data_IF_495932029955
#
_entry.id   IF_495932029955
#
_cell.length_a   1.000
_cell.length_b   1.000
_cell.length_c   1.000
_cell.angle_alpha   90.00
_cell.angle_beta   90.00
_cell.angle_gamma   90.00
#
_symmetry.space_group_name_H-M   'P 1'
#
loop_
_entity.id
_entity.type
_entity.pdbx_description
1 polymer ?
#
# COMPACT_ATOMS: atom_id res chain seq x y z
N UNK A 1 -3.22 -28.31 12.39
CA UNK A 1 -3.94 -29.30 11.79
C UNK A 1 -3.12 -29.43 10.17
N UNK A 2 -2.18 -30.34 9.81
CA UNK A 2 -1.56 -29.88 8.33
C UNK A 2 -2.76 -30.26 7.64
N UNK A 3 -3.15 -29.46 7.07
CA UNK A 3 -4.21 -29.26 5.58
C UNK A 3 -3.09 -29.71 4.41
N UNK A 4 -2.45 -30.82 4.93
CA UNK A 4 -1.84 -31.66 3.57
C UNK A 4 -2.53 -33.04 2.84
N UNK A 5 -4.44 -32.76 2.89
CA UNK A 5 -5.23 -33.69 2.60
C UNK A 5 -5.77 -33.27 1.44
N UNK A 6 -6.17 -34.17 0.33
CA UNK A 6 -6.68 -33.73 -1.08
C UNK A 6 -7.70 -33.06 -0.77
N UNK A 7 -8.17 -32.06 -1.86
CA UNK A 7 -9.74 -31.53 -1.70
C UNK A 7 -10.37 -32.38 -1.45
N UNK A 8 -11.03 -33.65 -1.78
CA UNK A 8 -11.83 -34.94 -1.41
C UNK A 8 -11.64 -34.97 0.04
N UNK A 9 -10.72 -35.21 0.75
CA UNK A 9 -10.16 -35.97 2.25
C UNK A 9 -10.84 -34.55 3.01
N UNK A 10 -10.44 -33.49 2.32
CA UNK A 10 -11.05 -32.09 3.19
C UNK A 10 -12.53 -32.15 3.41
N UNK A 11 -13.03 -32.12 1.93
CA UNK A 11 -14.89 -32.60 1.86
C UNK A 11 -15.31 -33.61 2.58
N UNK A 12 -14.95 -34.60 3.14
CA UNK A 12 -15.26 -35.76 3.96
C UNK A 12 -14.90 -35.51 5.36
N UNK A 13 -14.05 -34.91 5.97
CA UNK A 13 -14.01 -34.28 7.33
C UNK A 13 -14.36 -33.21 7.48
N UNK A 14 -14.77 -32.38 6.76
CA UNK A 14 -16.14 -30.96 7.00
C UNK A 14 -17.06 -31.73 7.48
N UNK A 15 -17.23 -32.56 6.09
CA UNK A 15 -18.81 -33.69 6.31
C UNK A 15 -19.37 -34.58 7.57
N UNK A 16 -18.14 -35.19 8.35
CA UNK A 16 -18.14 -35.56 9.39
C UNK A 16 -18.37 -34.76 10.73
N UNK A 17 -17.74 -33.63 10.51
CA UNK A 17 -17.87 -32.80 11.98
C UNK A 17 -18.75 -32.23 11.78
N UNK A 18 -19.74 -31.53 10.39
CA UNK A 18 -21.16 -31.03 10.05
C UNK A 18 -22.51 -32.18 11.07
N UNK A 19 -22.06 -33.46 10.41
CA UNK A 19 -22.47 -34.97 10.54
C UNK A 19 -23.16 -35.01 12.68
N UNK A 20 -21.70 -35.25 12.92
CA UNK A 20 -21.47 -35.04 14.19
C UNK A 20 -21.81 -33.90 14.80
N UNK A 21 -22.05 -32.58 14.34
CA UNK A 21 -22.15 -31.75 15.58
C UNK A 21 -21.18 -31.26 16.29
N UNK A 22 -19.75 -31.76 16.12
CA UNK A 22 -18.64 -31.70 17.12
C UNK A 22 -17.87 -30.18 15.97
N UNK A 23 -17.53 -29.09 17.02
CA UNK A 23 -16.95 -28.39 16.39
C UNK A 23 -15.03 -28.67 15.85
N UNK A 24 -14.77 -28.35 14.44
CA UNK A 24 -13.22 -29.30 14.59
C UNK A 24 -12.43 -27.99 15.25
N UNK A 25 -11.20 -28.44 15.26
CA UNK A 25 -10.08 -27.72 16.28
C UNK A 25 -9.61 -26.85 15.43
N UNK A 26 -9.25 -25.77 16.18
CA UNK A 26 -8.76 -24.49 15.16
C UNK A 26 -7.35 -24.58 15.00
N UNK A 27 -7.85 -23.94 13.83
CA UNK A 27 -6.27 -23.86 13.05
C UNK A 27 -5.23 -22.75 13.33
N UNK A 28 -4.72 -22.55 13.67
CA UNK A 28 -4.43 -20.82 13.89
C UNK A 28 -2.45 -20.84 13.48
N UNK A 29 -2.66 -19.94 12.43
CA UNK A 29 -1.01 -19.74 11.86
C UNK A 29 -1.12 -18.18 11.11
N UNK A 30 -0.04 -17.81 10.32
CA UNK A 30 -0.07 -16.98 9.55
C UNK A 30 -0.75 -16.80 8.79
N UNK A 31 -1.93 -17.30 7.94
CA UNK A 31 -3.14 -17.71 7.50
C UNK A 31 -4.13 -16.90 7.84
N UNK A 32 -4.17 -16.65 9.43
CA UNK A 32 -5.32 -16.07 10.10
C UNK A 32 -5.05 -14.27 10.19
N UNK A 33 -4.13 -14.20 9.56
CA UNK A 33 -3.56 -12.68 9.04
C UNK A 33 -4.90 -12.02 8.16
N UNK A 34 -5.66 -12.53 7.32
CA UNK A 34 -6.47 -12.45 6.37
C UNK A 34 -8.27 -13.10 6.63
N UNK A 35 -8.13 -13.32 7.89
CA UNK A 35 -9.62 -14.16 8.34
C UNK A 35 -10.96 -13.24 8.17
N UNK A 36 -11.59 -13.41 7.80
CA UNK A 36 -12.69 -12.94 7.62
C UNK A 36 -13.80 -12.55 8.54
N UNK A 37 -13.24 -14.06 9.58
CA UNK A 37 -14.15 -14.35 10.51
C UNK A 37 -14.00 -13.15 11.67
N UNK A 38 -13.18 -11.81 11.89
CA UNK A 38 -12.98 -11.15 12.55
C UNK A 38 -14.13 -10.38 12.68
N UNK A 39 -14.54 -10.14 14.09
CA UNK A 39 -15.96 -9.10 14.11
C UNK A 39 -15.71 -7.83 14.11
N UNK A 40 -16.09 -6.95 13.50
CA UNK A 40 -15.63 -5.40 13.73
C UNK A 40 -16.99 -5.00 15.16
N UNK A 41 -16.25 -4.98 15.71
CA UNK A 41 -16.79 -4.35 17.44
C UNK A 41 -17.84 -3.29 17.09
N UNK A 42 -17.20 -1.84 16.33
CA UNK A 42 -17.79 -0.56 16.52
C UNK A 42 -18.86 -0.88 15.67
N UNK A 43 -18.79 -2.11 14.42
CA UNK A 43 -20.09 -1.72 13.62
C UNK A 43 -21.26 -2.47 13.93
N UNK A 44 -20.85 -4.04 14.74
CA UNK A 44 -21.65 -4.98 15.33
C UNK A 44 -21.74 -4.68 17.17
N UNK A 45 -21.12 -3.89 17.37
CA UNK A 45 -21.25 -3.52 18.93
C UNK A 45 -20.42 -4.59 20.20
N UNK A 46 -19.96 -4.10 21.16
CA UNK A 46 -19.23 -4.75 22.30
C UNK A 46 -19.20 -6.52 22.01
N UNK A 47 -20.97 -7.17 21.92
CA UNK A 47 -21.04 -8.43 22.44
C UNK A 47 -20.87 -8.98 20.55
N UNK A 48 -20.08 -8.46 19.96
CA UNK A 48 -20.07 -9.05 18.29
C UNK A 48 -18.78 -10.53 18.24
N UNK A 49 -19.53 -11.40 17.97
CA UNK A 49 -18.92 -12.54 18.26
C UNK A 49 -18.17 -12.88 17.19
N UNK A 50 -16.65 -13.05 17.37
CA UNK A 50 -15.56 -13.77 16.52
C UNK A 50 -15.09 -15.04 16.10
N UNK A 51 -15.09 -15.47 14.93
CA UNK A 51 -14.71 -16.48 15.09
C UNK A 51 -13.02 -16.60 15.07
N UNK A 52 -12.64 -15.51 14.53
CA UNK A 52 -11.31 -15.35 14.93
C UNK A 52 -10.31 -15.43 16.13
N UNK A 53 -11.75 -14.66 17.01
CA UNK A 53 -11.18 -14.48 18.82
C UNK A 53 -11.05 -15.69 19.23
N UNK A 54 -12.45 -16.55 18.40
CA UNK A 54 -12.76 -18.02 19.38
C UNK A 54 -11.79 -18.88 19.30
N UNK A 55 -11.24 -19.31 17.54
CA UNK A 55 -10.17 -20.04 17.52
C UNK A 55 -9.02 -19.31 17.97
N UNK A 56 -8.51 -18.72 18.38
CA UNK A 56 -7.14 -18.21 19.01
C UNK A 56 -7.59 -18.73 20.67
N UNK A 57 -8.47 -18.18 20.93
CA UNK A 57 -8.54 -18.60 22.52
C UNK A 57 -9.23 -20.03 23.00
N UNK A 58 -9.19 -20.65 22.03
CA UNK A 58 -9.23 -22.07 21.69
C UNK A 58 -7.83 -22.87 22.03
N UNK A 59 -7.36 -22.35 20.63
CA UNK A 59 -5.70 -23.14 19.99
C UNK A 59 -4.82 -22.57 21.02
N UNK A 60 -4.86 -21.18 21.73
CA UNK A 60 -3.64 -20.73 22.24
C UNK A 60 -4.35 -20.08 23.61
N UNK A 61 -4.81 -20.15 24.25
CA UNK A 61 -5.75 -19.70 25.25
C UNK A 61 -5.39 -18.23 25.75
N UNK A 62 -5.60 -17.76 24.45
CA UNK A 62 -5.69 -16.30 24.88
C UNK A 62 -6.78 -15.90 25.25
N UNK A 63 -6.66 -14.46 25.78
CA UNK A 63 -7.71 -13.81 26.86
C UNK A 63 -8.47 -12.65 25.88
N UNK A 64 -9.74 -11.92 26.10
CA UNK A 64 -9.96 -11.02 25.22
C UNK A 64 -9.67 -9.90 25.33
N UNK A 65 -8.42 -9.00 26.50
CA UNK A 65 -7.71 -8.63 26.42
C UNK A 65 -6.15 -8.61 25.43
N UNK A 66 -5.57 -9.70 24.66
CA UNK A 66 -4.64 -10.24 24.48
C UNK A 66 -5.17 -9.95 22.52
N UNK A 67 -6.03 -9.80 22.56
CA UNK A 67 -6.75 -8.98 21.39
C UNK A 67 -6.66 -7.92 20.94
N UNK A 68 -6.09 -7.27 21.60
CA UNK A 68 -5.81 -5.58 21.50
C UNK A 68 -4.62 -5.91 21.16
N UNK A 69 -4.15 -6.42 21.57
CA UNK A 69 -2.20 -6.64 21.51
C UNK A 69 -1.41 -6.56 19.45
N UNK A 70 -0.66 -6.23 18.98
CA UNK A 70 -0.14 -6.42 17.71
C UNK A 70 0.60 -8.39 17.57
N UNK A 71 -0.41 -8.60 16.50
CA UNK A 71 0.06 -10.32 16.25
C UNK A 71 1.85 -10.18 15.51
N UNK A 72 2.14 -11.13 15.73
CA UNK A 72 3.50 -11.28 14.44
C UNK A 72 3.56 -10.98 13.18
N UNK A 73 2.20 -11.30 12.91
CA UNK A 73 1.48 -10.93 11.30
C UNK A 73 1.11 -9.72 11.13
N UNK A 74 1.03 -8.86 11.55
CA UNK A 74 1.20 -7.53 12.14
C UNK A 74 2.23 -6.94 11.60
N UNK A 75 3.55 -7.39 11.98
CA UNK A 75 4.91 -6.88 11.38
C UNK A 75 4.69 -6.63 9.54
N UNK A 76 5.31 -5.52 9.62
CA UNK A 76 4.99 -5.15 8.54
C UNK A 76 6.33 -6.07 7.52
N UNK A 77 5.94 -6.57 6.27
CA UNK A 77 6.51 -7.44 5.31
C UNK A 77 7.36 -8.55 6.02
N UNK A 78 7.30 -8.88 7.48
CA UNK A 78 7.68 -10.08 8.25
C UNK A 78 7.41 -11.52 7.53
N UNK A 79 7.91 -12.34 7.30
CA UNK A 79 7.59 -14.06 6.63
C UNK A 79 7.97 -14.81 7.56
N UNK A 80 8.31 -14.72 8.87
CA UNK A 80 8.65 -15.47 9.85
C UNK A 80 7.38 -15.34 10.32
N UNK A 81 6.24 -15.13 10.07
CA UNK A 81 4.97 -15.43 11.13
C UNK A 81 4.81 -16.86 11.50
N UNK A 82 4.81 -17.63 10.87
CA UNK A 82 4.19 -18.98 10.62
C UNK A 82 5.13 -19.78 11.55
N UNK A 83 6.67 -19.59 11.92
CA UNK A 83 7.88 -20.15 12.37
C UNK A 83 7.45 -19.54 13.71
N UNK A 84 7.55 -18.48 13.91
CA UNK A 84 7.24 -17.56 15.15
C UNK A 84 6.12 -18.12 15.96
N UNK A 85 4.74 -18.70 15.28
CA UNK A 85 3.56 -19.13 16.24
C UNK A 85 3.52 -20.83 16.37
N UNK A 86 4.35 -21.24 15.47
CA UNK A 86 4.85 -22.57 15.60
C UNK A 86 5.69 -22.61 17.34
N UNK A 87 6.74 -21.44 17.09
CA UNK A 87 7.52 -21.30 18.51
C UNK A 87 6.39 -20.79 19.94
N UNK A 88 5.40 -20.54 19.95
CA UNK A 88 4.86 -19.68 20.59
C UNK A 88 4.79 -18.57 20.84
N UNK A 89 5.46 -17.90 19.78
CA UNK A 89 5.72 -16.49 19.83
C UNK A 89 4.23 -15.97 18.70
N UNK A 90 3.38 -15.15 19.18
CA UNK A 90 2.25 -15.34 18.97
C UNK A 90 1.96 -13.35 18.97
N UNK A 91 2.14 -12.38 19.23
CA UNK A 91 2.36 -11.21 19.42
C UNK A 91 3.97 -10.79 18.77
N UNK A 92 3.92 -9.76 18.52
CA UNK A 92 4.86 -8.36 17.90
C UNK A 92 5.64 -8.08 19.38
N UNK A 93 4.93 -8.29 20.24
CA UNK A 93 6.37 -8.16 21.87
C UNK A 93 6.89 -9.48 22.19
N UNK A 94 6.61 -10.47 21.76
CA UNK A 94 7.40 -12.29 21.80
C UNK A 94 8.16 -12.07 21.16
N UNK A 95 8.47 -11.24 20.01
CA UNK A 95 10.02 -11.13 19.36
C UNK A 95 10.82 -10.47 20.19
N UNK A 96 12.25 -11.45 20.25
CA UNK A 96 13.34 -10.18 20.11
C UNK A 96 14.31 -9.75 19.27
N UNK A 97 15.37 -8.74 19.40
CA UNK A 97 16.13 -8.68 18.58
C UNK A 97 16.91 -9.86 17.48
N UNK A 98 17.06 -10.74 18.36
CA UNK A 98 17.96 -12.01 17.71
C UNK A 98 17.11 -12.74 16.48
N UNK A 99 15.65 -12.23 16.98
CA UNK A 99 14.73 -13.18 15.56
C UNK A 99 14.78 -12.03 14.28
N UNK A 100 15.07 -11.10 14.54
CA UNK A 100 15.42 -10.44 13.16
C UNK A 100 16.48 -10.59 12.62
N UNK A 101 17.35 -11.19 11.33
CA UNK A 101 18.45 -11.18 10.49
C UNK A 101 18.26 -9.38 10.27
N UNK A 102 19.16 -8.76 10.62
CA UNK A 102 18.93 -7.05 10.20
C UNK A 102 19.95 -7.02 8.62
N UNK A 103 19.34 -6.64 7.94
CA UNK A 103 20.09 -6.38 6.50
C UNK A 103 19.92 -4.96 5.83
N UNK A 104 21.01 -4.92 5.38
CA UNK A 104 20.90 -3.27 4.85
C UNK A 104 20.15 -3.60 3.90
N UNK A 105 20.08 -1.80 3.20
CA UNK A 105 19.38 -1.44 1.76
C UNK A 105 20.71 -1.77 0.81
N UNK A 106 20.23 -1.76 -0.01
CA UNK A 106 21.07 -1.79 -1.20
C UNK A 106 21.48 -0.90 -2.30
N UNK A 107 20.34 0.18 -2.18
CA UNK A 107 20.23 1.48 -2.88
C UNK A 107 21.23 2.78 -2.04
N UNK A 108 22.06 2.51 -1.40
CA UNK A 108 22.71 3.66 -0.71
C UNK A 108 22.24 5.22 -0.17
N UNK A 109 20.96 4.92 0.01
CA UNK A 109 19.73 5.92 0.53
C UNK A 109 19.78 5.53 1.68
N UNK A 110 19.65 6.93 2.83
CA UNK A 110 19.59 6.92 4.48
C UNK A 110 18.10 6.51 5.23
N UNK A 111 18.18 6.32 5.85
CA UNK A 111 16.94 5.73 6.76
C UNK A 111 16.95 4.48 6.49
N UNK A 112 15.45 4.00 7.77
CA UNK A 112 15.51 2.43 7.55
C UNK A 112 15.39 1.37 6.62
N UNK A 113 16.23 0.23 6.68
CA UNK A 113 16.14 -0.69 5.85
C UNK A 113 14.30 -1.56 6.33
N UNK A 114 14.16 -2.95 6.06
CA UNK A 114 12.95 -3.40 5.68
C UNK A 114 13.26 -3.71 7.06
N UNK A 115 14.42 -4.79 7.39
CA UNK A 115 14.61 -5.68 8.44
C UNK A 115 14.48 -4.77 9.94
N UNK A 116 15.14 -3.33 9.67
CA UNK A 116 15.66 -2.27 10.77
C UNK A 116 14.19 -2.06 11.27
N UNK A 117 12.99 -1.61 10.19
CA UNK A 117 11.72 -1.06 10.52
C UNK A 117 11.28 -2.25 11.13
N UNK A 118 11.09 -3.44 11.11
CA UNK A 118 10.67 -4.70 11.69
C UNK A 118 10.76 -4.87 12.93
N UNK A 119 12.67 -4.70 13.14
CA UNK A 119 12.72 -4.07 14.84
C UNK A 119 12.41 -3.17 15.63
N UNK A 120 12.25 -2.02 14.37
CA UNK A 120 11.82 -0.76 15.40
C UNK A 120 10.22 -1.22 15.84
N UNK A 121 9.00 -1.70 15.28
CA UNK A 121 8.07 -2.18 15.24
C UNK A 121 7.77 -3.14 16.31
N UNK A 122 8.61 -4.27 16.51
CA UNK A 122 8.83 -4.80 17.44
C UNK A 122 9.27 -4.17 18.82
N UNK A 123 10.10 -3.52 18.62
CA UNK A 123 10.73 -2.63 20.23
C UNK A 123 9.80 -2.02 20.84
N UNK A 124 8.92 -1.09 19.96
CA UNK A 124 7.95 -0.16 20.08
C UNK A 124 6.68 -1.19 20.91
N UNK A 125 6.66 -1.77 19.88
CA UNK A 125 5.35 -3.15 20.81
C UNK A 125 5.92 -3.60 22.24
N UNK A 126 7.05 -3.83 22.46
CA UNK A 126 7.94 -4.67 23.88
C UNK A 126 7.53 -3.59 24.65
N UNK A 127 7.69 -1.91 24.06
CA UNK A 127 8.02 -1.02 25.26
C UNK A 127 6.41 -0.42 25.58
N UNK A 128 5.45 -0.91 24.37
CA UNK A 128 3.44 -0.25 24.82
C UNK A 128 4.17 0.86 24.15
N UNK A 129 5.19 1.22 23.29
CA UNK A 129 5.01 2.79 22.68
C UNK A 129 4.50 3.09 21.73
N UNK A 130 3.65 3.99 21.98
CA UNK A 130 2.49 4.51 21.19
C UNK A 130 2.66 5.86 21.01
N UNK A 131 3.75 6.30 20.79
CA UNK A 131 4.70 7.29 20.06
C UNK A 131 5.11 7.08 18.57
N UNK A 132 5.33 7.95 18.09
CA UNK A 132 6.22 8.14 16.68
C UNK A 132 7.67 8.17 16.86
N UNK A 133 8.49 7.08 15.97
CA UNK A 133 9.19 7.64 15.24
C UNK A 133 9.66 8.49 13.88
N UNK A 134 10.56 9.35 14.16
CA UNK A 134 10.97 9.89 13.16
C UNK A 134 12.57 10.24 13.05
N UNK A 135 12.91 10.23 12.14
CA UNK A 135 13.98 10.77 11.57
C UNK A 135 14.39 11.74 11.17
N UNK A 136 13.57 12.70 11.71
CA UNK A 136 13.63 14.20 11.45
C UNK A 136 14.79 15.09 10.89
N UNK A 137 16.47 14.66 11.11
CA UNK A 137 17.64 15.28 10.60
C UNK A 137 17.70 14.59 9.33
N UNK A 138 17.91 13.54 9.32
CA UNK A 138 17.89 12.93 7.71
C UNK A 138 16.58 13.20 6.68
N UNK A 139 15.52 13.31 7.39
CA UNK A 139 14.26 13.55 6.46
C UNK A 139 14.65 14.85 6.09
N UNK A 140 14.82 15.88 6.97
CA UNK A 140 15.16 17.60 6.48
C UNK A 140 15.94 17.67 5.51
N UNK A 141 17.08 16.86 5.81
CA UNK A 141 18.35 17.08 5.01
C UNK A 141 17.74 16.17 3.61
N UNK A 142 17.07 15.23 3.11
CA UNK A 142 16.36 14.82 1.71
C UNK A 142 15.68 15.92 1.78
N UNK A 143 14.32 16.95 2.43
CA UNK A 143 13.45 17.54 1.63
C UNK A 143 14.16 18.75 1.41
N UNK A 144 15.53 19.09 1.72
CA UNK A 144 15.98 20.13 1.45
C UNK A 144 16.54 20.25 -0.27
N UNK A 145 16.96 18.87 -0.68
CA UNK A 145 17.43 18.73 -1.79
C UNK A 145 16.11 19.11 -3.07
N UNK A 146 14.85 18.99 -2.21
CA UNK A 146 13.85 18.65 -3.78
C UNK A 146 13.55 20.39 -3.63
N UNK A 147 12.87 20.43 -4.96
CA UNK A 147 12.93 22.23 -5.67
C UNK A 147 11.49 22.43 -5.36
N UNK A 148 11.15 23.45 -5.03
CA UNK A 148 9.69 23.88 -4.77
C UNK A 148 9.40 24.38 -6.24
N UNK A 149 8.29 25.07 -6.78
CA UNK A 149 7.46 24.57 -5.70
C UNK A 149 6.77 22.99 -5.67
N UNK A 150 6.30 22.51 -4.72
CA UNK A 150 5.43 20.97 -4.57
C UNK A 150 4.53 20.42 -5.16
N UNK A 151 4.45 19.59 -6.20
CA UNK A 151 3.08 19.35 -6.91
C UNK A 151 2.42 17.67 -6.57
N UNK A 152 1.48 17.57 -5.22
CA UNK A 152 0.98 16.05 -5.31
C UNK A 152 -0.30 16.15 -6.15
N UNK A 153 -0.01 14.83 -6.63
CA UNK A 153 -0.47 14.60 -7.82
C UNK A 153 -1.20 12.81 -7.70
N UNK A 154 -2.88 13.17 -7.61
CA UNK A 154 -3.20 11.47 -7.66
C UNK A 154 -4.24 11.11 -8.46
N UNK A 155 -4.13 9.86 -9.25
CA UNK A 155 -4.74 9.39 -10.31
C UNK A 155 -5.67 8.89 -9.88
N UNK A 156 -7.01 8.56 -10.54
CA UNK A 156 -8.55 7.76 -10.84
C UNK A 156 -8.70 7.01 -12.21
N UNK A 157 -8.28 5.80 -12.16
CA UNK A 157 -8.40 4.88 -12.78
C UNK A 157 -9.42 3.79 -12.99
N UNK A 158 -9.43 2.98 -13.99
CA UNK A 158 -10.60 1.80 -13.91
C UNK A 158 -9.83 0.66 -14.80
N UNK A 159 -10.12 -0.59 -14.32
CA UNK A 159 -9.06 -1.51 -15.35
C UNK A 159 -10.49 -2.45 -15.47
N UNK A 160 -11.13 -2.53 -16.74
CA UNK A 160 -12.36 -3.58 -16.85
C UNK A 160 -12.12 -4.48 -17.80
N UNK A 161 -13.23 -6.31 -16.99
CA UNK A 161 -12.66 -7.16 -17.86
C UNK A 161 -13.50 -6.90 -19.21
N UNK A 162 -14.47 -6.35 -19.84
CA UNK A 162 -14.83 -6.22 -20.58
C UNK A 162 -14.22 -4.77 -20.98
N UNK A 163 -13.49 -4.48 -22.27
CA UNK A 163 -13.16 -3.14 -22.47
C UNK A 163 -14.16 -2.72 -23.14
N UNK A 164 -14.50 -1.04 -22.91
CA UNK A 164 -15.36 -0.06 -23.72
C UNK A 164 -14.83 0.29 -24.90
N UNK A 165 -13.76 0.02 -25.12
CA UNK A 165 -13.66 0.85 -26.86
C UNK A 165 -12.94 -0.82 -27.39
N UNK A 166 -13.32 -0.05 -28.79
CA UNK A 166 -12.91 -1.77 -29.62
C UNK A 166 -11.33 -2.05 -29.92
N UNK A 167 -10.32 -3.24 -30.24
CA UNK A 167 -9.24 -2.94 -29.91
C UNK A 167 -7.91 -3.19 -28.72
N UNK A 168 -8.76 -3.29 -27.30
CA UNK A 168 -8.37 -3.28 -26.22
C UNK A 168 -8.58 -4.28 -25.38
N UNK A 169 -7.63 -4.43 -24.57
CA UNK A 169 -7.73 -5.39 -23.95
C UNK A 169 -7.87 -5.69 -22.72
N UNK A 170 -8.68 -6.91 -21.90
CA UNK A 170 -9.47 -7.21 -20.74
C UNK A 170 -8.44 -6.50 -19.77
N UNK A 171 -8.63 -5.90 -18.65
CA UNK A 171 -8.09 -5.26 -17.69
C UNK A 171 -6.89 -4.56 -17.83
N UNK A 172 -6.96 -3.68 -19.32
CA UNK A 172 -6.11 -2.43 -19.24
C UNK A 172 -6.06 -1.13 -18.64
N UNK A 173 -5.60 -0.89 -18.47
CA UNK A 173 -5.72 0.67 -17.39
C UNK A 173 -6.04 1.79 -18.40
N UNK A 174 -7.17 2.51 -17.68
CA UNK A 174 -7.53 3.67 -18.18
C UNK A 174 -8.01 4.95 -17.01
N UNK A 175 -6.99 5.46 -17.39
CA UNK A 175 -6.91 6.89 -16.43
C UNK A 175 -8.10 8.05 -17.15
N UNK A 176 -8.92 8.43 -15.78
CA UNK A 176 -10.35 9.48 -15.98
C UNK A 176 -9.81 10.48 -16.10
N UNK A 177 -9.27 10.45 -14.56
CA UNK A 177 -9.28 11.81 -13.54
C UNK A 177 -7.98 11.90 -12.97
N UNK A 178 -7.47 13.07 -12.79
CA UNK A 178 -6.87 13.43 -11.80
C UNK A 178 -6.49 14.45 -10.67
N UNK A 179 -6.86 14.91 -9.90
CA UNK A 179 -6.26 16.06 -8.88
C UNK A 179 -4.79 16.65 -8.84
N UNK A 180 -4.50 17.90 -8.85
CA UNK A 180 -3.45 18.68 -8.48
C UNK A 180 -3.15 19.42 -7.96
N UNK A 181 -2.70 19.31 -6.61
CA UNK A 181 -2.30 20.44 -5.70
C UNK A 181 -0.82 20.88 -5.53
N UNK A 182 -0.99 22.33 -5.55
CA UNK A 182 0.38 22.86 -5.00
C UNK A 182 0.72 23.36 -3.66
N UNK A 183 2.04 22.92 -3.69
CA UNK A 183 2.28 23.91 -2.19
C UNK A 183 3.85 24.66 -2.51
N UNK A 184 3.40 26.30 -2.15
CA UNK A 184 4.45 26.75 -2.08
C UNK A 184 5.85 26.89 -1.27
N UNK A 185 6.91 28.03 -1.33
CA UNK A 185 8.04 27.65 -0.36
C UNK A 185 7.40 28.26 0.97
N UNK A 186 6.36 28.80 1.12
CA UNK A 186 5.80 29.86 2.48
C UNK A 186 4.80 28.07 2.85
N UNK A 187 4.57 26.81 2.52
CA UNK A 187 3.77 26.00 2.80
C UNK A 187 2.10 26.57 2.76
N UNK A 188 1.98 27.30 1.99
CA UNK A 188 0.50 27.54 1.25
C UNK A 188 0.07 26.31 0.14
N UNK A 189 -0.80 25.75 0.74
CA UNK A 189 -1.43 24.65 -0.07
C UNK A 189 -2.66 25.21 -0.79
N UNK A 190 -2.41 25.14 -2.64
CA UNK A 190 -3.35 25.15 -3.02
C UNK A 190 -3.90 24.18 -4.14
N UNK A 191 -5.33 24.00 -4.54
CA UNK A 191 -5.47 22.93 -5.64
C UNK A 191 -5.66 23.73 -6.89
N UNK A 192 -4.69 23.53 -7.89
CA UNK A 192 -3.91 24.05 -8.80
C UNK A 192 -4.66 24.06 -9.75
N UNK A 193 -4.96 22.63 -10.92
CA UNK A 193 -5.72 22.15 -11.68
C UNK A 193 -6.17 20.43 -11.32
N UNK A 194 -7.34 20.26 -12.44
CA UNK A 194 -7.53 18.75 -12.41
C UNK A 194 -7.93 18.85 -13.68
N UNK A 195 -8.79 17.47 -14.24
CA UNK A 195 -8.76 16.88 -15.01
C UNK A 195 -9.78 15.63 -15.18
N UNK A 196 -10.75 15.94 -15.90
CA UNK A 196 -11.96 14.82 -15.47
C UNK A 196 -12.52 14.79 -17.29
N UNK A 197 -12.52 13.19 -17.61
CA UNK A 197 -12.95 12.94 -18.64
C UNK A 197 -14.88 12.49 -18.54
N UNK A 198 -15.40 13.20 -19.17
CA UNK A 198 -17.10 12.82 -19.27
C UNK A 198 -17.88 12.68 -20.41
N UNK A 199 -17.09 12.28 -21.22
CA UNK A 199 -17.42 11.94 -23.18
C UNK A 199 -17.02 10.36 -23.21
N UNK A 200 -18.57 10.23 -23.17
CA UNK A 200 -19.12 8.90 -23.81
C UNK A 200 -18.48 8.31 -24.44
N UNK A 201 -17.90 6.90 -24.30
CA UNK A 201 -17.01 6.03 -25.98
C UNK A 201 -16.21 6.45 -26.09
N UNK A 202 -14.98 7.97 -25.85
CA UNK A 202 -13.83 8.35 -26.07
C UNK A 202 -13.20 7.60 -24.80
N UNK A 203 -11.94 7.57 -25.32
CA UNK A 203 -10.88 7.12 -24.60
C UNK A 203 -10.18 7.98 -24.22
N UNK A 204 -10.14 8.05 -22.60
CA UNK A 204 -9.23 8.94 -21.85
C UNK A 204 -7.40 9.46 -21.84
N UNK A 205 -6.52 8.26 -21.96
CA UNK A 205 -5.18 7.94 -21.54
C UNK A 205 -4.43 9.25 -21.81
N UNK A 206 -4.54 9.41 -23.58
CA UNK A 206 -3.98 10.37 -24.15
C UNK A 206 -4.11 11.86 -23.82
N UNK A 207 -5.84 11.92 -23.50
CA UNK A 207 -5.94 13.39 -23.76
C UNK A 207 -5.59 13.74 -21.61
N UNK A 208 -5.74 12.64 -21.16
CA UNK A 208 -5.34 12.55 -19.01
C UNK A 208 -3.63 13.13 -19.58
N UNK A 209 -2.83 12.64 -20.49
CA UNK A 209 -1.62 12.79 -20.18
C UNK A 209 -1.24 13.89 -20.44
N UNK A 210 -1.92 14.45 -21.68
CA UNK A 210 -1.87 16.17 -22.41
C UNK A 210 -2.27 16.91 -21.64
N UNK A 211 -3.51 16.89 -20.60
CA UNK A 211 -3.75 18.05 -19.54
C UNK A 211 -2.81 17.99 -18.47
N UNK A 212 -2.41 16.34 -17.84
CA UNK A 212 -1.25 16.19 -16.96
C UNK A 212 0.16 17.20 -17.54
N UNK A 213 0.41 16.89 -18.49
CA UNK A 213 1.72 17.87 -19.21
C UNK A 213 1.07 18.99 -18.56
N UNK A 214 0.35 19.92 -19.24
CA UNK A 214 -0.05 21.21 -19.22
C UNK A 214 0.33 21.94 -17.65
N UNK A 215 -0.62 20.59 -17.12
CA UNK A 215 -0.54 21.13 -15.45
C UNK A 215 0.41 21.32 -15.09
N UNK A 216 1.39 20.71 -15.17
CA UNK A 216 3.08 20.13 -14.66
C UNK A 216 4.11 21.30 -15.76
N UNK A 217 4.14 21.78 -16.65
CA UNK A 217 5.05 22.21 -17.72
C UNK A 217 5.45 23.33 -17.45
N UNK A 218 4.74 24.56 -16.46
CA UNK A 218 5.01 25.78 -15.98
C UNK A 218 6.03 25.75 -14.99
N UNK A 219 6.78 24.94 -14.88
CA UNK A 219 7.72 24.96 -14.21
C UNK A 219 8.74 23.54 -13.71
N UNK A 220 9.78 23.46 -12.89
CA UNK A 220 10.39 22.30 -12.78
C UNK A 220 10.25 21.95 -11.55
N UNK A 221 9.54 22.24 -10.25
CA UNK A 221 8.83 21.56 -9.23
C UNK A 221 9.15 20.21 -9.21
N UNK A 222 9.54 19.92 -8.09
CA UNK A 222 9.20 17.96 -7.42
C UNK A 222 7.79 18.24 -7.65
N UNK A 223 7.75 16.79 -8.28
CA UNK A 223 6.10 15.86 -8.34
C UNK A 223 6.30 15.03 -7.37
N UNK A 224 5.30 14.68 -6.10
CA UNK A 224 5.15 13.58 -5.42
C UNK A 224 4.00 12.79 -5.95
N UNK A 225 4.00 11.62 -5.40
CA UNK A 225 3.14 10.18 -5.43
C UNK A 225 3.26 9.92 -4.24
N UNK A 226 1.95 8.66 -3.83
CA UNK A 226 1.96 8.16 -3.10
C UNK A 226 1.96 6.62 -4.11
N UNK A 227 3.48 5.84 -3.45
CA UNK A 227 3.51 4.24 -3.70
C UNK A 227 3.16 4.44 -5.35
N UNK A 228 3.77 3.29 -6.34
CA UNK A 228 4.25 3.05 -7.69
C UNK A 228 2.55 2.73 -8.91
N UNK A 229 1.84 3.57 -7.89
CA UNK A 229 0.42 3.66 -9.01
C UNK A 229 0.55 4.31 -9.86
N UNK A 230 1.11 5.73 -9.86
CA UNK A 230 1.02 6.80 -10.86
C UNK A 230 2.01 6.61 -12.19
N UNK A 231 3.49 6.31 -11.42
CA UNK A 231 4.19 5.59 -12.35
C UNK A 231 3.99 4.37 -12.80
N UNK A 232 3.02 3.43 -12.45
CA UNK A 232 2.98 2.62 -13.45
C UNK A 232 1.55 2.82 -14.34
N UNK A 233 0.61 3.72 -13.92
CA UNK A 233 -0.21 4.13 -14.80
C UNK A 233 0.47 4.55 -16.23
N UNK A 234 1.69 5.77 -16.03
CA UNK A 234 1.93 6.51 -17.11
C UNK A 234 2.79 5.86 -17.90
N UNK A 235 3.53 4.48 -16.91
CA UNK A 235 4.54 3.36 -18.12
C UNK A 235 3.45 2.64 -18.99
N UNK A 236 2.40 2.50 -18.69
CA UNK A 236 0.87 1.99 -19.24
C UNK A 236 0.89 2.78 -20.48
N UNK A 237 0.21 3.93 -20.20
CA UNK A 237 0.16 5.02 -21.06
C UNK A 237 1.02 4.98 -22.33
N UNK A 238 2.20 5.41 -21.64
CA UNK A 238 3.62 5.19 -22.86
C UNK A 238 3.84 4.09 -23.78
N UNK A 239 2.81 2.57 -23.14
CA UNK A 239 3.43 1.24 -24.13
C UNK A 239 2.00 1.94 -25.38
N UNK A 240 0.95 1.95 -24.43
CA UNK A 240 -0.39 2.56 -25.37
C UNK A 240 -0.25 3.96 -26.57
N UNK A 241 1.02 4.61 -25.97
CA UNK A 241 1.24 5.70 -27.21
C UNK A 241 2.32 5.40 -28.05
N UNK A 242 2.58 4.29 -27.59
CA UNK A 242 3.76 3.63 -29.04
C UNK A 242 3.40 2.93 -29.61
N UNK A 243 1.92 2.55 -30.15
CA UNK A 243 1.23 1.82 -30.57
C UNK A 243 0.10 2.34 -31.43
N UNK A 244 -0.14 3.55 -31.01
CA UNK A 244 -1.39 4.82 -31.27
C UNK A 244 -0.26 5.51 -32.74
N UNK A 245 -1.72 5.98 -32.96
CA UNK A 245 -1.33 6.91 -34.36
C UNK A 245 -1.96 8.59 -34.03
N UNK A 246 -1.59 8.86 -32.72
CA UNK A 246 -1.21 9.87 -32.12
C UNK A 246 -0.17 10.86 -33.10
N UNK A 247 -0.31 12.51 -33.37
CA UNK A 247 0.25 13.31 -33.68
C UNK A 247 1.64 13.54 -33.00
N UNK A 248 1.19 13.89 -31.93
CA UNK A 248 2.21 13.84 -30.69
C UNK A 248 2.63 13.14 -29.78
N UNK A 249 2.15 11.54 -30.51
CA UNK A 249 2.70 10.50 -29.48
C UNK A 249 4.39 10.27 -29.25
N UNK A 250 4.85 10.95 -29.82
CA UNK A 250 6.46 10.77 -29.00
C UNK A 250 6.72 11.78 -28.44
N UNK A 251 6.82 13.50 -28.94
CA UNK A 251 6.47 14.33 -27.53
C UNK A 251 5.55 13.71 -26.05
N UNK A 252 4.59 13.09 -26.06
CA UNK A 252 3.94 12.66 -24.69
C UNK A 252 4.57 11.41 -24.09
N UNK A 253 5.51 10.78 -25.08
CA UNK A 253 6.30 9.22 -24.85
C UNK A 253 7.61 9.88 -24.19
N UNK A 254 8.20 10.75 -24.69
CA UNK A 254 9.28 11.24 -24.06
C UNK A 254 8.68 12.73 -22.90
N UNK A 255 7.81 12.87 -22.70
CA UNK A 255 7.55 13.81 -21.55
C UNK A 255 7.60 12.87 -20.59
N UNK A 256 6.57 11.55 -20.37
CA UNK A 256 6.39 10.77 -19.69
C UNK A 256 8.03 9.97 -19.53
N UNK A 257 8.65 10.00 -19.69
CA UNK A 257 9.68 9.08 -19.61
C UNK A 257 10.94 10.22 -18.83
N UNK A 258 10.78 11.57 -18.67
CA UNK A 258 11.11 12.04 -17.46
C UNK A 258 10.78 12.38 -16.75
N UNK A 259 9.82 11.62 -15.96
CA UNK A 259 9.16 12.02 -14.81
C UNK A 259 8.64 10.29 -14.10
N UNK A 260 8.68 9.08 -15.27
CA UNK A 260 8.81 7.96 -14.59
C UNK A 260 9.51 7.18 -14.14
N UNK A 261 9.94 6.50 -13.33
CA UNK A 261 11.00 5.13 -13.83
C UNK A 261 10.46 3.79 -14.35
N UNK A 262 11.31 3.65 -15.47
CA UNK A 262 10.68 2.56 -16.53
C UNK A 262 10.68 1.10 -16.03
N UNK A 263 9.45 0.12 -16.40
CA UNK A 263 9.25 -0.79 -15.85
C UNK A 263 10.38 -1.84 -16.24
N UNK A 264 11.04 -3.00 -14.88
CA UNK A 264 11.98 -3.74 -14.61
C UNK A 264 11.96 -4.47 -15.99
N UNK A 265 13.27 -4.35 -16.16
CA UNK A 265 13.49 -5.68 -17.70
C UNK A 265 13.14 -4.80 -18.82
N UNK A 266 12.63 -3.20 -19.01
CA UNK A 266 12.32 -2.66 -20.19
C UNK A 266 13.92 -2.69 -21.20
N UNK A 267 13.65 -2.72 -22.37
CA UNK A 267 14.53 -2.84 -23.43
C UNK A 267 15.60 -1.66 -23.52
N UNK A 268 14.96 -0.54 -23.47
CA UNK A 268 15.65 0.62 -23.22
C UNK A 268 15.46 1.14 -22.27
N UNK A 269 15.69 1.40 -20.92
CA UNK A 269 15.55 1.71 -19.71
C UNK A 269 16.01 3.03 -20.00
N UNK A 270 14.85 4.54 -19.36
CA UNK A 270 15.18 5.93 -19.32
C UNK A 270 15.40 6.07 -18.36
N UNK A 271 16.21 7.38 -18.08
CA UNK A 271 15.99 8.04 -16.68
C UNK A 271 15.44 9.38 -16.58
N UNK A 272 14.76 9.26 -15.94
CA UNK A 272 13.92 10.33 -15.37
C UNK A 272 14.97 11.66 -14.78
N UNK A 273 14.89 13.15 -15.34
CA UNK A 273 15.26 14.28 -15.14
C UNK A 273 14.29 14.82 -14.01
N UNK A 274 13.29 14.79 -13.97
CA UNK A 274 12.04 15.40 -12.71
C UNK A 274 11.15 13.96 -12.09
N UNK A 275 11.70 13.17 -11.99
CA UNK A 275 11.49 11.53 -11.63
C UNK A 275 10.71 11.91 -10.33
N UNK A 276 9.33 11.03 -10.40
CA UNK A 276 8.66 10.88 -9.01
C UNK A 276 8.96 10.85 -7.64
N UNK A 277 8.78 11.67 -6.83
CA UNK A 277 9.22 11.50 -4.89
C UNK A 277 7.87 11.02 -4.33
N UNK A 278 8.28 9.29 -4.28
CA UNK A 278 7.61 8.62 -3.64
C UNK A 278 7.42 8.63 -2.18
N UNK A 279 6.71 9.11 -1.67
CA UNK A 279 6.10 9.79 -0.68
C UNK A 279 6.31 8.61 1.01
N UNK A 280 5.39 7.22 0.10
CA UNK A 280 5.33 5.67 0.70
C UNK A 280 6.87 5.24 1.82
N UNK A 281 7.88 5.62 0.69
CA UNK A 281 9.50 5.59 0.06
C UNK A 281 10.07 6.26 1.40
N UNK A 282 9.49 7.52 1.49
CA UNK A 282 10.16 8.14 2.97
C UNK A 282 9.63 7.96 4.09
N UNK A 283 8.12 7.83 3.75
CA UNK A 283 7.54 7.27 5.22
C UNK A 283 8.11 5.69 5.66
N UNK A 284 8.65 5.03 4.87
CA UNK A 284 9.19 3.50 5.09
C UNK A 284 10.60 3.71 5.97
N UNK A 285 11.67 4.54 5.47
CA UNK A 285 12.72 5.02 5.60
C UNK A 285 13.09 5.81 6.89
N UNK A 286 11.95 6.84 7.08
CA UNK A 286 12.04 7.64 8.34
C UNK A 286 10.54 8.05 9.15
N UNK A 287 9.62 7.03 8.77
CA UNK A 287 8.76 7.60 9.90
C UNK A 287 7.76 6.31 10.27
N UNK A 288 7.93 5.86 11.30
CA UNK A 288 6.90 4.75 12.06
C UNK A 288 5.89 5.27 12.96
N UNK A 289 4.94 4.20 12.92
CA UNK A 289 3.87 4.66 14.23
C UNK A 289 3.08 3.34 13.93
N UNK A 290 2.87 3.48 15.56
CA UNK A 290 2.28 2.20 15.96
C UNK A 290 0.86 1.81 15.65
N UNK A 291 0.03 2.83 15.50
CA UNK A 291 -1.00 2.65 15.45
C UNK A 291 -1.41 1.96 13.89
N UNK A 292 -0.57 2.17 13.22
CA UNK A 292 -0.64 1.40 11.86
C UNK A 292 -0.80 -0.26 11.88
N UNK A 293 0.02 -0.76 12.72
CA UNK A 293 0.00 -2.33 12.74
C UNK A 293 0.87 -2.79 11.42
N UNK A 294 2.17 -1.82 11.01
CA UNK A 294 2.61 -2.30 9.74
C UNK A 294 2.19 -2.20 8.62
N UNK A 295 0.78 -1.12 8.71
CA UNK A 295 0.00 -0.91 7.16
C UNK A 295 0.99 0.43 7.08
N UNK A 296 1.08 0.60 5.96
CA UNK A 296 1.72 1.77 5.29
C UNK A 296 1.08 2.47 4.12
N UNK A 297 -0.04 2.33 3.96
CA UNK A 297 -0.80 2.60 2.79
C UNK A 297 -1.41 4.41 3.53
N UNK A 298 -1.97 5.02 2.53
CA UNK A 298 -2.12 6.61 3.19
C UNK A 298 -2.88 6.44 4.07
N UNK A 299 -4.07 5.73 3.95
CA UNK A 299 -5.17 6.02 4.62
C UNK A 299 -4.69 5.49 5.89
N UNK A 300 -4.24 4.90 6.36
CA UNK A 300 -3.30 4.31 7.72
C UNK A 300 -2.68 5.48 8.58
N UNK A 301 -2.35 6.59 7.42
CA UNK A 301 -1.54 7.79 8.24
C UNK A 301 -2.51 8.89 8.21
N UNK A 302 -3.42 9.13 7.39
CA UNK A 302 -4.51 10.55 7.97
C UNK A 302 -5.65 10.03 8.79
N UNK A 303 -5.78 10.88 9.95
CA UNK A 303 -6.62 10.39 11.13
C UNK A 303 -8.00 10.74 10.74
N UNK A 304 -8.50 11.47 9.69
CA UNK A 304 -9.88 11.80 9.20
C UNK A 304 -10.19 10.25 8.61
N UNK A 305 -9.96 9.67 8.31
CA UNK A 305 -10.58 8.71 7.45
C UNK A 305 -11.18 7.57 8.75
N UNK A 306 -10.10 7.47 9.68
CA UNK A 306 -10.51 6.49 10.65
C UNK A 306 -11.67 6.91 11.89
N UNK A 307 -12.00 8.08 11.56
CA UNK A 307 -13.11 8.82 12.20
C UNK A 307 -14.52 9.12 11.59
N UNK A 308 -14.36 9.74 10.85
CA UNK A 308 -15.36 9.73 9.47
C UNK A 308 -16.43 9.02 8.95
N UNK A 309 -17.26 8.51 9.29
CA UNK A 309 -18.21 7.53 8.98
C UNK A 309 -18.76 8.80 7.64
N UNK A 310 -18.31 10.34 7.02
CA UNK A 310 -18.92 10.75 6.08
C UNK A 310 -17.50 10.58 4.67
N UNK A 311 -17.90 9.23 4.05
CA UNK A 311 -17.28 9.39 2.79
C UNK A 311 -16.66 11.07 2.26
N UNK A 312 -15.64 11.61 2.35
CA UNK A 312 -15.22 12.02 1.61
C UNK A 312 -14.64 12.29 0.68
N UNK A 313 -15.63 11.45 -0.11
CA UNK A 313 -14.70 11.40 -2.38
C UNK A 313 -13.91 13.12 -1.60
N UNK A 314 -12.52 12.77 -2.75
CA UNK A 314 -11.73 13.31 -3.17
C UNK A 314 -12.68 13.64 -4.71
#
# INVERSE_FOLDING_TARGET
MEWADGFKDLVAKLSEHMASGEKASPNVGSHCKDCEFRADKKAYGPNAKSGFEECWSEAKKLKTADFEREFVFDIWDYRGSEDAIASNKIFAADLSDDDIEVKDRDDNKPGLSRTERQLKQIQFSRQGNKGMYINAEVLAQELDLLKGPYHFIDFETTMVAIPFHAGRKPYEQMAFQFSHHVVDQNGKCEHRTEYLETRRGHHPNYDFVRALKKALEGDNGTVFRFAAHENTVLNQIHQQLGQSQEGDRDELMAWIETLTTPPRGHENPWKPKRSFVDMRELTLRHYYLPETKGSNSIKSFCPPFKSSGQGVGY
#
